data_IF_738456341825
#
_entry.id   IF_738456341825
#
_cell.length_a   1.000
_cell.length_b   1.000
_cell.length_c   1.000
_cell.angle_alpha   90.00
_cell.angle_beta   90.00
_cell.angle_gamma   90.00
#
_symmetry.space_group_name_H-M   'P 1'
#
loop_
_entity.id
_entity.type
_entity.pdbx_description
1 polymer ?
#
# COMPACT_ATOMS: atom_id res chain seq x y z
N UNK A 1 -18.04 8.97 0.25
CA UNK A 1 -17.41 8.02 -0.73
C UNK A 1 -15.95 8.07 -0.46
N UNK A 2 -16.07 7.11 0.59
CA UNK A 2 -14.57 6.94 0.60
C UNK A 2 -13.51 6.05 -0.38
N UNK A 3 -12.82 6.74 -1.00
CA UNK A 3 -12.24 6.44 -2.04
C UNK A 3 -10.57 5.49 -1.59
N UNK A 4 -10.66 5.03 -0.55
CA UNK A 4 -9.90 4.06 0.00
C UNK A 4 -9.08 3.00 -1.52
N UNK A 5 -7.72 3.27 -1.32
CA UNK A 5 -7.17 2.46 -2.52
C UNK A 5 -5.99 1.50 -1.70
N UNK A 6 -6.24 0.28 -2.48
CA UNK A 6 -4.73 -0.86 -2.11
C UNK A 6 -3.60 -0.15 -2.32
N UNK A 7 -2.41 -0.10 -1.39
CA UNK A 7 -1.54 -0.04 -1.92
C UNK A 7 -0.51 -0.89 -2.95
N UNK A 8 -0.66 -1.33 -3.57
CA UNK A 8 0.60 -2.18 -4.57
C UNK A 8 1.59 -2.38 -4.41
N UNK A 9 2.18 -3.48 -4.14
CA UNK A 9 3.61 -3.84 -4.25
C UNK A 9 3.84 -3.66 -5.68
N UNK A 10 5.22 -2.63 -5.61
CA UNK A 10 6.14 -2.13 -7.23
C UNK A 10 6.85 -3.00 -7.00
N UNK A 11 7.40 -4.40 -6.23
CA UNK A 11 8.17 -5.46 -7.11
C UNK A 11 7.36 -6.56 -7.61
N UNK A 12 6.36 -6.93 -7.19
CA UNK A 12 5.41 -8.18 -7.42
C UNK A 12 3.98 -7.56 -8.05
N UNK A 13 3.79 -6.05 -8.18
CA UNK A 13 2.13 -5.43 -8.57
C UNK A 13 0.57 -6.78 -7.84
N UNK A 14 1.18 -6.91 -6.61
CA UNK A 14 0.48 -7.82 -5.74
C UNK A 14 -0.23 -6.74 -5.01
N UNK A 15 -1.59 -6.82 -4.56
CA UNK A 15 -1.90 -6.34 -3.44
C UNK A 15 -1.05 -6.47 -2.00
N UNK A 16 -1.03 -5.20 -1.38
CA UNK A 16 -0.76 -5.26 -0.19
C UNK A 16 -1.68 -4.90 1.12
N UNK A 17 -1.34 -5.49 2.32
CA UNK A 17 -2.53 -5.31 3.59
C UNK A 17 -2.91 -3.91 3.45
N UNK A 18 -1.83 -2.72 3.56
CA UNK A 18 -2.39 -1.52 3.60
C UNK A 18 -3.43 -0.67 2.77
N UNK A 19 -4.01 -0.08 3.26
CA UNK A 19 -5.36 0.96 2.77
C UNK A 19 -4.71 2.30 3.03
N UNK A 20 -4.55 3.09 2.03
CA UNK A 20 -4.78 4.21 1.95
C UNK A 20 -5.57 4.97 1.40
N UNK A 21 -6.22 6.15 2.07
CA UNK A 21 -7.05 6.93 1.69
C UNK A 21 -5.94 8.42 1.26
N UNK A 22 -7.06 9.06 -0.15
CA UNK A 22 -6.54 9.98 -0.64
C UNK A 22 -5.72 11.48 -0.19
N UNK A 23 -5.83 11.79 1.45
CA UNK A 23 -5.87 12.42 1.94
C UNK A 23 -4.19 11.91 3.37
N UNK A 24 -3.93 11.02 2.81
CA UNK A 24 -3.06 10.46 3.63
C UNK A 24 -1.66 10.25 3.03
N UNK A 25 -0.54 11.22 3.49
CA UNK A 25 0.93 10.91 2.94
C UNK A 25 1.56 9.59 3.77
N UNK A 26 2.28 8.80 2.97
CA UNK A 26 3.11 8.34 3.59
C UNK A 26 4.52 8.63 3.70
N UNK A 27 5.48 9.21 4.42
CA UNK A 27 7.01 9.19 4.64
C UNK A 27 7.96 8.22 4.77
N UNK A 28 8.66 7.30 4.13
CA UNK A 28 9.64 6.92 4.79
C UNK A 28 8.79 5.37 5.34
N UNK A 29 7.93 5.42 4.77
CA UNK A 29 6.87 3.66 5.69
C UNK A 29 7.54 2.74 4.52
N UNK A 30 7.70 1.56 5.66
CA UNK A 30 7.91 0.35 5.23
C UNK A 30 6.84 -0.52 4.84
N UNK A 31 6.64 -0.50 3.11
CA UNK A 31 5.53 -1.42 3.43
C UNK A 31 6.05 -2.83 3.21
N UNK A 32 5.26 -3.38 3.52
CA UNK A 32 5.29 -4.97 3.90
C UNK A 32 4.80 -5.77 2.78
N UNK A 33 4.97 -6.73 2.77
CA UNK A 33 4.30 -7.47 1.29
C UNK A 33 5.11 -9.01 2.22
N UNK A 34 3.89 -9.56 2.03
CA UNK A 34 3.96 -11.07 1.93
C UNK A 34 4.70 -11.88 1.43
N UNK A 35 4.83 -11.57 -0.43
CA UNK A 35 5.42 -12.51 -1.51
C UNK A 35 7.39 -11.70 -1.61
N UNK A 36 7.45 -10.34 -0.54
CA UNK A 36 8.53 -9.66 -0.49
C UNK A 36 9.38 -10.07 0.36
N UNK A 37 9.06 -11.37 0.99
CA UNK A 37 9.57 -11.95 2.13
C UNK A 37 11.24 -12.71 1.41
#
# INVERSE_FOLDING_TARGET
MDKSQWIICPVYGNKTRNRIREDTILKNYPLYCQKCK
#
